data_IF_552805716075
#
_entry.id   IF_552805716075
#
_cell.length_a   1.000
_cell.length_b   1.000
_cell.length_c   1.000
_cell.angle_alpha   90.00
_cell.angle_beta   90.00
_cell.angle_gamma   90.00
#
_symmetry.space_group_name_H-M   'P 1'
#
loop_
_entity.id
_entity.type
_entity.pdbx_description
1 polymer ?
#
# COMPACT_ATOMS: atom_id res chain seq x y z
N UNK A 1 -6.37 -21.51 16.73
CA UNK A 1 -6.40 -20.76 15.92
C UNK A 1 -5.84 -18.96 16.45
N UNK A 2 -4.23 -18.82 16.25
CA UNK A 2 -3.41 -17.93 16.63
C UNK A 2 -3.86 -16.50 16.06
N UNK A 3 -4.32 -15.87 16.66
CA UNK A 3 -4.45 -14.72 16.39
C UNK A 3 -3.57 -13.79 16.45
N UNK A 4 -2.59 -13.17 15.52
CA UNK A 4 -2.11 -12.30 15.59
C UNK A 4 -2.25 -10.70 16.24
N UNK A 5 -1.72 -10.62 17.32
CA UNK A 5 -2.11 -9.22 17.88
C UNK A 5 -1.85 -8.23 17.03
N UNK A 6 -0.88 -7.80 15.69
CA UNK A 6 -0.35 -6.97 15.07
C UNK A 6 -1.65 -6.65 14.32
N UNK A 7 -1.82 -8.28 13.11
CA UNK A 7 -3.21 -8.31 12.26
C UNK A 7 -4.27 -7.66 13.07
N UNK A 8 -5.05 -7.95 14.18
CA UNK A 8 -5.95 -7.20 15.03
C UNK A 8 -5.70 -5.87 15.02
N UNK A 9 -4.69 -5.35 15.62
CA UNK A 9 -4.75 -3.64 15.74
C UNK A 9 -4.43 -3.10 14.25
N UNK A 10 -3.88 -3.64 13.12
CA UNK A 10 -3.94 -2.98 11.71
C UNK A 10 -5.57 -3.35 11.40
N UNK A 11 -6.02 -4.17 11.74
CA UNK A 11 -7.57 -4.69 11.07
C UNK A 11 -8.77 -3.36 12.18
N UNK A 12 -8.30 -2.98 12.86
CA UNK A 12 -9.05 -2.02 14.10
C UNK A 12 -9.07 -0.79 13.21
N UNK A 13 -7.58 -0.56 13.32
CA UNK A 13 -7.26 0.93 12.60
C UNK A 13 -7.99 1.48 10.77
N UNK A 14 -8.23 0.05 10.48
CA UNK A 14 -8.61 0.45 9.19
C UNK A 14 -10.17 0.05 9.39
N UNK A 15 -10.70 -0.19 10.21
CA UNK A 15 -12.19 -0.11 9.96
C UNK A 15 -12.56 1.53 10.91
N UNK A 16 -12.03 1.97 11.96
CA UNK A 16 -12.25 2.75 12.00
C UNK A 16 -11.57 4.15 11.13
N UNK A 17 -10.73 4.33 10.53
CA UNK A 17 -10.61 4.46 9.30
C UNK A 17 -11.69 4.57 8.70
N UNK A 18 -12.07 3.56 8.28
CA UNK A 18 -13.28 3.55 6.84
C UNK A 18 -14.64 4.03 7.35
N UNK A 19 -15.28 3.80 8.91
CA UNK A 19 -16.01 4.27 9.00
C UNK A 19 -16.19 5.32 9.29
N UNK A 20 -15.52 6.41 9.04
CA UNK A 20 -15.07 7.66 9.17
C UNK A 20 -15.71 8.34 7.74
N UNK A 21 -15.72 7.69 6.17
CA UNK A 21 -16.05 7.79 5.45
C UNK A 21 -17.13 6.76 4.96
N UNK A 22 -17.97 6.20 5.87
CA UNK A 22 -19.10 5.61 5.88
C UNK A 22 -18.94 4.08 5.10
N UNK A 23 -17.46 3.87 4.79
CA UNK A 23 -17.27 2.79 4.22
C UNK A 23 -17.05 3.10 2.51
N UNK A 24 -17.16 4.41 2.12
CA UNK A 24 -16.80 4.80 0.40
C UNK A 24 -15.59 4.48 0.34
N UNK A 25 -15.17 3.72 -0.33
CA UNK A 25 -14.02 3.30 -1.02
C UNK A 25 -13.47 4.40 -1.91
N UNK A 26 -14.04 5.53 -2.79
CA UNK A 26 -13.90 6.43 -3.28
C UNK A 26 -13.41 7.84 -2.66
N UNK A 27 -14.15 8.13 -1.91
CA UNK A 27 -14.23 8.81 -0.68
C UNK A 27 -12.79 8.86 0.16
N UNK A 28 -12.79 7.61 0.50
CA UNK A 28 -11.18 7.22 1.19
C UNK A 28 -10.11 7.40 0.03
N UNK A 29 -10.03 7.24 -1.00
CA UNK A 29 -9.69 7.41 -2.45
C UNK A 29 -8.74 8.98 -2.23
N UNK A 30 -10.06 9.68 -1.89
CA UNK A 30 -9.68 10.91 -2.56
C UNK A 30 -8.95 11.82 -1.77
N UNK A 31 -9.23 11.26 0.10
CA UNK A 31 -8.90 11.42 1.23
C UNK A 31 -6.97 11.57 1.27
N UNK A 32 -6.70 10.08 0.25
CA UNK A 32 -5.26 9.76 0.62
C UNK A 32 -4.30 10.58 -0.65
N UNK A 33 -5.02 11.26 -2.11
CA UNK A 33 -4.64 11.56 -2.44
C UNK A 33 -4.56 13.40 -2.11
N UNK A 34 -5.62 13.91 -1.34
CA UNK A 34 -5.05 15.24 -0.76
C UNK A 34 -4.11 15.42 0.29
N UNK A 35 -4.11 14.32 0.95
CA UNK A 35 -2.86 14.39 1.67
C UNK A 35 -1.60 13.78 1.22
N UNK A 36 -2.32 13.43 0.27
CA UNK A 36 0.00 13.33 -0.64
C UNK A 36 -0.21 14.45 -1.26
N UNK A 37 -1.22 15.36 -1.94
CA UNK A 37 -0.51 16.35 -2.62
C UNK A 37 -0.03 17.83 -1.35
N UNK A 38 -0.55 17.48 -0.30
CA UNK A 38 0.16 18.37 1.08
C UNK A 38 1.15 18.02 1.59
N UNK A 39 1.87 16.87 0.93
CA UNK A 39 3.18 16.37 1.87
C UNK A 39 4.02 17.10 0.94
N UNK A 40 5.36 17.37 2.07
CA UNK A 40 6.60 18.51 1.67
C UNK A 40 7.45 18.11 0.75
N UNK A 41 7.60 16.34 1.69
CA UNK A 41 8.21 15.97 0.61
C UNK A 41 8.19 15.40 -0.86
N UNK A 42 8.99 15.63 -1.91
CA UNK A 42 9.05 15.09 -3.26
C UNK A 42 8.23 14.03 -3.72
N UNK A 43 7.45 14.19 -4.37
CA UNK A 43 6.72 12.49 -5.12
C UNK A 43 7.56 12.25 -6.22
N UNK A 44 8.26 11.13 -5.57
CA UNK A 44 9.21 10.45 -6.87
C UNK A 44 8.23 9.84 -7.52
N UNK A 45 8.40 9.99 -8.89
CA UNK A 45 7.97 8.86 -10.30
C UNK A 45 8.77 8.46 -10.06
N UNK A 46 9.57 6.73 -9.81
CA UNK A 46 10.59 6.46 -11.01
C UNK A 46 9.71 5.11 -11.94
N UNK A 47 10.90 5.83 -12.79
CA UNK A 47 10.37 4.49 -14.27
C UNK A 47 10.07 3.30 -13.56
N UNK A 48 9.30 2.48 -14.78
CA UNK A 48 8.58 1.24 -14.28
C UNK A 48 10.20 0.54 -14.77
N UNK A 49 10.40 -0.52 -13.81
CA UNK A 49 11.23 -1.79 -13.96
C UNK A 49 10.96 -2.30 -15.08
N UNK A 50 12.30 -2.18 -15.89
CA UNK A 50 11.89 -3.27 -17.22
C UNK A 50 12.16 -4.48 -17.01
N UNK A 51 11.36 -5.75 -17.35
CA UNK A 51 11.46 -6.93 -16.83
C UNK A 51 12.93 -7.52 -18.05
N UNK A 52 13.60 -7.63 -16.63
CA UNK A 52 14.60 -8.93 -17.46
C UNK A 52 14.15 -9.89 -17.50
N UNK A 53 14.59 -10.51 -18.58
CA UNK A 53 14.09 -12.02 -19.01
C UNK A 53 15.13 -12.43 -17.92
N UNK A 54 14.39 -13.62 -17.14
CA UNK A 54 15.18 -14.41 -16.31
C UNK A 54 16.12 -15.32 -17.28
N UNK A 55 17.75 -15.35 -16.87
CA UNK A 55 18.49 -16.36 -17.24
C UNK A 55 18.10 -17.25 -16.53
N UNK A 56 18.02 -18.15 -16.97
CA UNK A 56 18.53 -20.02 -16.31
C UNK A 56 19.39 -19.28 -15.38
N UNK A 57 19.49 -19.18 -14.27
CA UNK A 57 21.23 -19.51 -13.09
C UNK A 57 20.53 -21.05 -12.51
N UNK A 58 21.04 -21.67 -14.17
CA UNK A 58 20.92 -23.17 -13.79
C UNK A 58 21.81 -24.00 -14.35
N UNK A 59 23.11 -23.54 -14.70
CA UNK A 59 24.48 -24.23 -15.12
C UNK A 59 25.55 -23.46 -14.72
N UNK A 60 25.91 -23.82 -13.29
CA UNK A 60 27.39 -24.10 -13.09
C UNK A 60 27.46 -24.98 -12.08
N UNK A 61 28.05 -26.24 -12.58
CA UNK A 61 28.61 -27.43 -12.17
C UNK A 61 29.86 -27.48 -11.51
#
# INVERSE_FOLDING_TARGET
MWKDPIVQETRRLRQEYAARFNGDSDAMFQDILMRQAVHKDRLVSFEPRRPCQWKEVGERK
#
